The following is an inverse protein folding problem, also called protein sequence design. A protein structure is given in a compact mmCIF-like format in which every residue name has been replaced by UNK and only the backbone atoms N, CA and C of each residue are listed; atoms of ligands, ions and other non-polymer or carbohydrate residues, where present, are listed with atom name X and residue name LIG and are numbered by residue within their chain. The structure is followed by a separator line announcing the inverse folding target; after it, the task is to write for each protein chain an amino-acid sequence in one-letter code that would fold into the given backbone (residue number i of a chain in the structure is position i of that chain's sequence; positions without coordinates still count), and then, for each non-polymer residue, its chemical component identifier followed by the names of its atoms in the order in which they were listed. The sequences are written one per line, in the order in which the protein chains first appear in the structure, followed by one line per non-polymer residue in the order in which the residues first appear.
data_IF_948494080555
#
_entry.id   IF_948494080555
#
_cell.length_a   1.000
_cell.length_b   1.000
_cell.length_c   1.000
_cell.angle_alpha   90.00
_cell.angle_beta   90.00
_cell.angle_gamma   90.00
#
_symmetry.space_group_name_H-M   'P 1'
#
loop_
_entity.id
_entity.type
_entity.pdbx_description
1 polymer ?
#
# COMPACT_ATOMS: atom_id res chain seq x y z
N UNK A 1 -57.88 0.51 -5.88
CA UNK A 1 -57.38 2.09 -5.89
C UNK A 1 -56.22 2.06 -5.20
N UNK A 2 -55.96 1.53 -3.81
CA UNK A 2 -54.80 2.29 -2.70
C UNK A 2 -53.40 0.53 -3.33
N UNK A 3 -53.62 -0.50 -3.34
CA UNK A 3 -52.68 -1.30 -4.38
C UNK A 3 -52.06 -0.89 -5.65
N UNK A 4 -52.41 -0.16 -6.50
CA UNK A 4 -52.33 0.53 -7.74
C UNK A 4 -51.44 1.41 -7.83
N UNK A 5 -51.30 2.59 -6.95
CA UNK A 5 -50.88 3.57 -6.74
C UNK A 5 -49.49 3.09 -5.48
N UNK A 6 -49.64 1.99 -5.09
CA UNK A 6 -48.24 1.53 -4.05
C UNK A 6 -47.75 0.98 -4.64
N UNK A 7 -48.07 0.08 -5.85
CA UNK A 7 -47.15 -0.55 -7.07
C UNK A 7 -46.71 0.63 -8.01
N UNK A 8 -47.52 1.75 -8.13
CA UNK A 8 -47.05 3.47 -8.95
C UNK A 8 -45.69 3.82 -8.02
N UNK A 9 -45.81 4.02 -6.95
CA UNK A 9 -45.17 4.39 -5.58
C UNK A 9 -43.61 4.17 -5.89
N UNK A 10 -43.74 2.65 -5.85
CA UNK A 10 -42.84 1.86 -5.62
C UNK A 10 -41.70 1.82 -7.43
N UNK A 11 -42.48 1.76 -8.48
CA UNK A 11 -41.74 1.85 -9.30
C UNK A 11 -41.48 2.93 -9.58
N UNK A 12 -41.60 4.53 -8.99
CA UNK A 12 -41.20 5.26 -8.96
C UNK A 12 -39.86 6.00 -8.05
N UNK A 13 -40.00 5.03 -6.81
CA UNK A 13 -38.87 4.72 -5.95
C UNK A 13 -37.47 4.35 -6.54
N UNK A 14 -37.51 3.05 -7.36
CA UNK A 14 -36.65 2.36 -7.67
C UNK A 14 -36.40 3.09 -9.15
N UNK A 15 -36.95 4.07 -10.02
CA UNK A 15 -36.47 4.64 -11.17
C UNK A 15 -35.56 5.70 -10.39
N UNK A 16 -36.42 6.37 -9.46
CA UNK A 16 -35.41 7.58 -8.48
C UNK A 16 -33.60 6.92 -8.21
N UNK A 17 -34.05 5.66 -7.35
CA UNK A 17 -32.59 5.58 -6.46
C UNK A 17 -31.69 4.87 -7.78
N UNK A 18 -32.11 4.19 -9.31
CA UNK A 18 -31.39 4.24 -9.68
C UNK A 18 -30.97 5.08 -10.56
N UNK A 19 -31.66 6.27 -10.64
CA UNK A 19 -31.27 7.53 -11.72
C UNK A 19 -30.02 8.47 -10.81
N UNK A 20 -30.54 8.25 -9.59
CA UNK A 20 -29.46 8.66 -8.60
C UNK A 20 -27.65 8.00 -8.76
N UNK A 21 -27.78 6.56 -8.58
CA UNK A 21 -26.79 5.66 -8.57
C UNK A 21 -25.92 6.19 -10.35
N UNK A 22 -26.57 6.32 -11.21
CA UNK A 22 -26.22 6.71 -12.29
C UNK A 22 -25.57 7.84 -12.49
N UNK A 23 -26.00 9.21 -12.11
CA UNK A 23 -26.16 10.41 -11.91
C UNK A 23 -24.54 10.46 -10.96
N UNK A 24 -24.69 9.70 -9.80
CA UNK A 24 -23.09 9.41 -8.85
C UNK A 24 -22.20 8.50 -9.43
N UNK A 25 -22.20 7.71 -10.48
CA UNK A 25 -20.90 7.25 -10.93
C UNK A 25 -20.84 7.31 -12.15
N UNK A 26 -21.37 8.73 -13.27
CA UNK A 26 -21.06 9.05 -14.11
C UNK A 26 -19.49 10.09 -14.08
N UNK A 27 -19.18 10.44 -13.36
CA UNK A 27 -17.42 10.82 -13.11
C UNK A 27 -16.33 9.73 -12.93
N UNK A 28 -16.82 8.61 -12.76
CA UNK A 28 -15.99 7.66 -12.18
C UNK A 28 -14.87 6.94 -13.05
N UNK A 29 -16.01 6.79 -14.48
CA UNK A 29 -15.01 5.97 -15.53
C UNK A 29 -13.43 7.13 -15.53
N UNK A 30 -13.95 8.64 -15.93
CA UNK A 30 -12.76 9.49 -16.53
C UNK A 30 -12.07 9.67 -15.49
N UNK A 31 -12.34 9.88 -14.05
CA UNK A 31 -11.66 9.98 -12.98
C UNK A 31 -10.54 9.00 -12.89
N UNK A 32 -10.63 7.54 -12.76
CA UNK A 32 -10.14 6.63 -12.58
C UNK A 32 -8.96 6.40 -14.22
N UNK A 33 -9.39 6.94 -15.16
CA UNK A 33 -8.76 6.57 -16.53
C UNK A 33 -7.66 8.03 -15.82
N UNK A 34 -8.26 9.54 -15.62
CA UNK A 34 -6.87 10.01 -15.50
C UNK A 34 -6.06 9.47 -14.25
N UNK A 35 -6.42 8.82 -13.23
CA UNK A 35 -5.36 8.61 -11.88
C UNK A 35 -4.47 7.36 -13.00
N UNK A 36 -5.50 6.61 -13.27
CA UNK A 36 -4.31 5.03 -14.14
C UNK A 36 -3.44 5.80 -15.22
N UNK A 37 -3.63 6.86 -16.01
CA UNK A 37 -3.01 6.95 -17.11
C UNK A 37 -1.70 7.88 -16.39
N UNK A 38 -2.01 8.72 -14.86
CA UNK A 38 -0.83 9.50 -13.99
C UNK A 38 0.01 8.67 -13.63
N UNK A 39 -0.46 7.25 -13.00
CA UNK A 39 -0.01 5.71 -12.48
C UNK A 39 1.13 5.22 -13.58
N UNK A 40 0.90 4.68 -14.70
CA UNK A 40 1.52 4.63 -15.70
C UNK A 40 2.41 5.36 -16.62
N UNK A 41 2.26 6.80 -16.35
CA UNK A 41 3.54 7.73 -16.34
C UNK A 41 4.50 7.79 -15.16
N UNK A 42 4.16 7.69 -14.06
CA UNK A 42 4.87 8.10 -13.01
C UNK A 42 5.81 6.66 -13.16
N UNK A 43 5.46 5.41 -13.43
CA UNK A 43 5.71 3.69 -13.71
C UNK A 43 6.90 3.94 -14.99
N UNK A 44 6.62 5.03 -15.89
CA UNK A 44 7.56 4.97 -17.09
C UNK A 44 8.41 5.76 -16.64
N UNK A 45 8.19 7.03 -15.59
CA UNK A 45 9.21 7.91 -15.13
C UNK A 45 10.53 6.97 -14.21
N UNK A 46 9.34 6.46 -13.08
CA UNK A 46 10.37 5.28 -12.20
C UNK A 46 11.36 4.95 -13.18
N UNK A 47 10.85 4.07 -14.04
CA UNK A 47 11.34 3.11 -14.90
C UNK A 47 12.92 3.58 -15.49
N UNK A 48 12.89 4.99 -15.80
CA UNK A 48 13.62 5.09 -16.51
C UNK A 48 14.70 6.11 -15.95
N UNK A 49 14.43 6.46 -14.73
CA UNK A 49 15.38 7.62 -13.55
C UNK A 49 16.01 5.71 -13.29
N UNK A 50 15.34 4.87 -12.84
CA UNK A 50 15.96 3.41 -12.38
C UNK A 50 17.00 3.29 -13.39
N UNK A 51 16.88 3.27 -14.56
CA UNK A 51 17.73 2.84 -15.50
C UNK A 51 18.99 3.96 -15.22
N UNK A 52 19.26 4.89 -15.47
CA UNK A 52 20.22 6.42 -15.31
C UNK A 52 20.69 6.19 -14.11
N UNK A 53 20.13 5.61 -13.00
CA UNK A 53 21.14 5.59 -11.76
C UNK A 53 21.91 4.40 -11.70
N UNK A 54 21.12 3.07 -12.59
CA UNK A 54 22.01 2.04 -12.76
C UNK A 54 23.58 2.18 -13.68
N UNK A 55 23.19 2.87 -14.30
CA UNK A 55 24.06 3.62 -16.02
C UNK A 55 25.35 4.34 -14.33
N UNK A 56 24.75 5.50 -14.16
CA UNK A 56 25.90 5.74 -13.42
C UNK A 56 27.11 4.86 -12.19
N UNK A 57 26.09 3.91 -11.36
CA UNK A 57 26.79 3.52 -11.15
C UNK A 57 28.09 2.75 -11.61
N UNK A 58 27.36 2.22 -12.59
CA UNK A 58 28.32 1.38 -13.31
C UNK A 58 29.53 2.32 -13.94
N UNK A 59 29.46 3.85 -13.62
CA UNK A 59 30.47 4.19 -14.43
C UNK A 59 31.15 4.59 -12.66
N UNK A 60 30.53 5.04 -12.04
CA UNK A 60 30.99 4.98 -10.52
C UNK A 60 32.32 4.32 -10.36
N UNK A 61 31.71 2.93 -10.87
CA UNK A 61 32.22 1.15 -10.24
C UNK A 61 33.30 1.16 -11.81
N UNK A 62 33.19 1.74 -12.55
CA UNK A 62 34.93 1.72 -13.61
C UNK A 62 35.99 3.00 -13.26
N UNK A 63 35.16 3.95 -12.47
CA UNK A 63 36.31 5.13 -12.58
C UNK A 63 36.87 4.71 -11.11
N UNK A 64 36.34 3.95 -10.41
CA UNK A 64 36.93 3.81 -8.56
C UNK A 64 38.26 2.25 -9.39
N UNK A 65 39.67 2.55 -8.76
CA UNK A 65 40.45 1.59 -9.54
C UNK A 65 40.28 0.35 -8.63
N UNK A 66 40.12 -0.78 -9.32
CA UNK A 66 39.76 -2.03 -8.78
C UNK A 66 41.11 -2.59 -8.35
N UNK A 67 41.98 -2.28 -8.60
CA UNK A 67 43.66 -3.23 -8.04
C UNK A 67 44.35 -2.27 -7.89
N UNK A 68 44.58 -0.78 -8.10
CA UNK A 68 45.68 0.07 -8.12
C UNK A 68 45.86 0.36 -6.77
N UNK A 69 46.59 0.58 -5.73
CA UNK A 69 47.61 1.34 -4.68
C UNK A 69 48.07 2.62 -5.04
N UNK A 70 48.04 3.16 -6.59
CA UNK A 70 47.99 4.50 -6.99
C UNK A 70 47.15 5.21 -6.55
N UNK A 71 47.17 6.50 -5.78
CA UNK A 71 46.41 7.29 -5.32
C UNK A 71 45.62 7.81 -6.50
N UNK A 72 44.08 7.93 -6.69
CA UNK A 72 43.55 8.43 -8.11
C UNK A 72 43.69 9.67 -8.05
N UNK A 73 43.94 9.97 -8.97
CA UNK A 73 44.40 11.48 -9.67
C UNK A 73 43.16 12.22 -9.26
N UNK A 74 43.75 13.67 -8.76
CA UNK A 74 42.06 14.49 -8.17
C UNK A 74 41.22 14.87 -8.80
N UNK A 75 41.52 14.39 -10.05
CA UNK A 75 40.38 14.70 -11.18
C UNK A 75 39.05 13.61 -10.99
N UNK A 76 39.99 12.11 -10.84
CA UNK A 76 39.20 11.28 -10.70
C UNK A 76 37.95 11.24 -9.75
N UNK A 77 38.86 12.10 -8.41
CA UNK A 77 38.40 11.58 -7.23
C UNK A 77 36.88 12.41 -7.23
N UNK A 78 37.16 13.72 -7.89
CA UNK A 78 35.94 15.25 -7.93
C UNK A 78 35.23 14.28 -8.69
N UNK A 79 35.72 13.54 -9.86
CA UNK A 79 34.33 13.29 -11.14
C UNK A 79 33.73 11.68 -10.25
N UNK A 80 34.15 11.27 -9.35
CA UNK A 80 33.34 10.28 -8.61
C UNK A 80 32.57 10.52 -7.36
N UNK A 81 32.97 11.68 -6.67
CA UNK A 81 32.32 12.69 -5.74
C UNK A 81 31.30 13.23 -6.44
N UNK A 82 31.36 13.84 -7.59
CA UNK A 82 30.12 14.19 -8.43
C UNK A 82 28.99 12.87 -8.75
N UNK A 83 29.34 12.06 -8.98
CA UNK A 83 28.73 11.18 -9.59
C UNK A 83 27.68 10.46 -7.96
N UNK A 84 28.58 10.18 -7.29
CA UNK A 84 28.16 9.90 -5.78
C UNK A 84 26.41 10.53 -5.48
N UNK A 85 27.42 12.37 -5.57
CA UNK A 85 26.16 13.23 -5.38
C UNK A 85 24.83 12.78 -6.14
N UNK A 86 25.49 13.04 -7.13
CA UNK A 86 24.20 12.22 -8.86
C UNK A 86 23.45 11.80 -8.47
N UNK A 87 23.78 10.56 -7.83
CA UNK A 87 23.29 9.03 -7.96
C UNK A 87 22.25 9.45 -6.82
N UNK A 88 22.61 9.72 -5.81
CA UNK A 88 22.19 10.43 -4.16
C UNK A 88 21.11 11.14 -4.46
N UNK A 89 20.86 11.88 -4.99
CA UNK A 89 19.82 12.95 -5.49
C UNK A 89 18.88 12.18 -6.44
N UNK A 90 19.37 11.54 -7.22
CA UNK A 90 18.11 10.87 -8.11
C UNK A 90 17.59 9.47 -7.46
N UNK A 91 18.57 8.76 -6.25
CA UNK A 91 17.79 7.51 -5.47
C UNK A 91 17.13 8.42 -4.73
N UNK A 92 17.35 9.74 -4.03
CA UNK A 92 16.06 10.07 -3.69
C UNK A 92 14.60 10.75 -4.00
N UNK A 93 14.63 11.38 -5.24
CA UNK A 93 13.76 11.25 -6.42
C UNK A 93 12.84 10.31 -6.68
N UNK A 94 13.74 9.32 -7.39
CA UNK A 94 13.34 8.11 -7.48
C UNK A 94 12.41 7.34 -6.12
N UNK A 95 12.65 7.14 -4.95
CA UNK A 95 11.93 7.51 -3.67
C UNK A 95 10.68 8.12 -3.41
N UNK A 96 10.61 8.88 -3.52
CA UNK A 96 9.85 10.06 -4.02
C UNK A 96 8.33 9.94 -4.98
N UNK A 97 9.04 9.24 -5.94
CA UNK A 97 8.10 9.41 -7.14
C UNK A 97 7.32 7.74 -6.72
N UNK A 98 8.41 6.61 -6.11
CA UNK A 98 7.59 5.92 -5.89
C UNK A 98 6.25 5.35 -5.01
N UNK A 99 6.60 6.50 -3.54
CA UNK A 99 5.76 7.15 -2.67
C UNK A 99 4.15 7.53 -3.50
N UNK A 100 4.96 8.62 -4.20
CA UNK A 100 3.47 9.35 -5.11
C UNK A 100 2.72 7.94 -5.81
N UNK A 101 3.39 6.84 -6.21
CA UNK A 101 2.87 6.20 -6.92
C UNK A 101 2.20 5.41 -6.22
N UNK A 102 2.08 5.14 -5.12
CA UNK A 102 1.67 4.14 -3.91
C UNK A 102 0.80 4.81 -3.39
N UNK A 103 0.77 6.04 -3.21
CA UNK A 103 -0.37 6.89 -2.90
C UNK A 103 -1.46 6.64 -3.97
N UNK A 104 -0.95 6.91 -5.29
CA UNK A 104 -2.18 7.22 -6.40
C UNK A 104 -2.50 6.05 -6.59
N UNK A 105 -2.21 4.79 -6.25
CA UNK A 105 -2.87 3.42 -6.49
C UNK A 105 -3.74 3.00 -5.18
N UNK A 106 -2.87 3.73 -3.94
CA UNK A 106 -4.51 3.66 -3.01
C UNK A 106 -5.58 4.41 -3.04
N UNK A 107 -5.91 5.91 -3.98
CA UNK A 107 -6.64 6.63 -3.92
C UNK A 107 -7.32 6.00 -5.34
N UNK A 108 -6.71 5.51 -6.00
CA UNK A 108 -7.87 4.69 -6.82
C UNK A 108 -8.67 3.52 -6.40
N UNK A 109 -8.01 3.12 -5.38
CA UNK A 109 -8.76 1.87 -4.82
C UNK A 109 -9.49 2.18 -3.90
N UNK A 110 -9.16 3.79 -3.09
CA UNK A 110 -10.43 4.14 -2.54
C UNK A 110 -11.70 4.43 -3.55
N UNK A 111 -11.17 5.47 -4.11
CA UNK A 111 -12.41 5.45 -4.88
C UNK A 111 -13.33 4.51 -5.68
N UNK A 112 -13.05 3.20 -6.00
CA UNK A 112 -13.15 2.29 -6.40
C UNK A 112 -13.92 1.61 -5.22
N UNK A 113 -13.76 1.31 -4.12
CA UNK A 113 -14.09 0.89 -3.04
C UNK A 113 -15.84 1.43 -2.22
N UNK A 114 -15.66 2.92 -2.51
CA UNK A 114 -16.58 3.80 -2.14
C UNK A 114 -17.36 3.77 -3.87
N UNK A 115 -17.75 3.75 -5.13
CA UNK A 115 -18.62 3.20 -5.20
C UNK A 115 -18.99 1.81 -5.49
N UNK A 116 -17.92 0.67 -5.24
CA UNK A 116 -19.06 -0.65 -4.51
C UNK A 116 -19.71 -0.32 -3.01
N UNK A 117 -19.45 0.21 -2.45
CA UNK A 117 -20.32 0.24 -1.12
C UNK A 117 -21.74 1.31 -1.76
N UNK A 118 -21.35 1.80 -2.37
CA UNK A 118 -23.02 2.59 -2.74
C UNK A 118 -23.27 1.94 -3.45
N UNK A 119 -22.92 1.60 -4.89
CA UNK A 119 -23.68 0.06 -5.94
C UNK A 119 -24.24 -0.92 -4.38
N UNK A 120 -24.15 -1.05 -3.76
CA UNK A 120 -24.26 -2.11 -2.29
C UNK A 120 -25.42 -1.94 -1.74
N UNK A 121 -25.41 -0.10 -1.47
CA UNK A 121 -25.99 0.32 -0.83
C UNK A 121 -27.72 0.71 -1.05
N UNK A 122 -27.23 1.27 -2.70
CA UNK A 122 -28.83 1.25 -3.73
C UNK A 122 -29.38 -0.24 -4.13
N UNK A 123 -28.43 -1.21 -4.35
CA UNK A 123 -29.24 -2.64 -4.37
C UNK A 123 -30.06 -3.00 -2.97
N UNK A 124 -29.30 -2.48 -1.96
CA UNK A 124 -30.49 -3.07 -0.22
C UNK A 124 -31.60 -2.26 -0.40
N UNK A 125 -32.03 -0.72 -0.79
CA UNK A 125 -32.48 -0.03 -1.17
C UNK A 125 -33.45 -0.75 -1.77
N UNK A 126 -33.20 -0.86 -3.44
CA UNK A 126 -33.84 -1.64 -4.47
C UNK A 126 -35.23 -2.76 -3.97
N UNK A 127 -33.88 -3.83 -2.95
CA UNK A 127 -34.40 -5.28 -3.06
C UNK A 127 -35.36 -4.70 -1.52
N UNK A 128 -35.42 -4.06 -0.68
CA UNK A 128 -36.11 -3.29 0.29
C UNK A 128 -37.28 -3.30 0.01
N UNK A 129 -37.73 -2.43 -1.30
CA UNK A 129 -38.77 -1.59 -1.69
C UNK A 129 -39.63 -3.08 -2.47
N UNK A 130 -39.05 -4.23 -2.93
CA UNK A 130 -39.35 -5.36 -3.09
C UNK A 130 -40.36 -6.15 -2.14
N UNK A 131 -39.79 -5.79 -0.93
CA UNK A 131 -40.16 -6.85 0.40
C UNK A 131 -41.52 -6.08 0.82
N UNK A 132 -40.96 -5.00 1.05
CA UNK A 132 -42.14 -3.68 1.51
C UNK A 132 -43.77 -4.26 1.72
N UNK A 133 -43.98 -4.56 0.14
CA UNK A 133 -45.29 -4.90 -0.04
C UNK A 133 -46.36 -5.88 0.52
N UNK A 134 -44.85 -7.37 0.44
CA UNK A 134 -45.21 -8.66 1.02
C UNK A 134 -45.60 -8.64 2.77
N UNK A 135 -44.66 -7.63 3.54
CA UNK A 135 -45.26 -7.44 5.09
C UNK A 135 -46.19 -6.83 5.36
N UNK A 136 -46.34 -6.20 3.98
CA UNK A 136 -47.98 -5.72 4.22
C UNK A 136 -49.53 -6.05 4.31
N UNK A 137 -49.45 -7.51 3.49
CA UNK A 137 -50.31 -8.27 3.00
C UNK A 137 -50.44 -9.81 3.93
N UNK A 138 -49.56 -9.90 4.76
CA UNK A 138 -48.93 -11.00 5.68
C UNK A 138 -49.70 -10.66 7.09
N UNK A 139 -50.48 -9.93 7.41
CA UNK A 139 -51.92 -10.20 8.44
C UNK A 139 -52.79 -10.65 8.28
N UNK A 140 -52.38 -12.19 8.23
CA UNK A 140 -53.11 -13.50 7.99
C UNK A 140 -53.01 -15.10 8.08
N UNK A 141 -51.78 -14.78 9.55
CA UNK A 141 -51.52 -16.26 9.65
C UNK A 141 -50.74 -16.84 9.31
N UNK A 142 -48.98 -17.37 10.42
CA UNK A 142 -48.37 -18.59 10.14
C UNK A 142 -46.91 -18.27 9.84
N UNK A 143 -45.91 -18.45 11.17
CA UNK A 143 -44.97 -18.20 11.27
C UNK A 143 -44.19 -19.42 10.62
N UNK A 144 -43.19 -18.31 9.80
CA UNK A 144 -41.91 -19.22 9.20
C UNK A 144 -40.49 -18.36 9.26
N UNK A 145 -40.07 -19.11 9.29
CA UNK A 145 -38.57 -18.22 10.16
C UNK A 145 -37.71 -17.82 8.55
N UNK A 146 -36.97 -16.32 8.86
CA UNK A 146 -35.75 -16.57 7.33
C UNK A 146 -34.91 -17.52 7.72
N UNK A 147 -34.51 -18.79 7.51
CA UNK A 147 -33.03 -19.08 7.07
C UNK A 147 -33.49 -19.54 5.66
N UNK A 148 -31.90 -19.17 5.22
CA UNK A 148 -31.67 -19.26 3.86
C UNK A 148 -32.08 -18.51 2.71
N UNK A 149 -31.78 -16.56 2.96
CA UNK A 149 -31.13 -16.20 1.76
C UNK A 149 -29.62 -15.84 1.69
N UNK A 150 -29.08 -17.19 1.01
CA UNK A 150 -27.40 -17.34 0.50
C UNK A 150 -27.11 -15.98 -0.24
N UNK A 151 -26.66 -14.60 0.27
CA UNK A 151 -25.68 -13.93 -0.05
C UNK A 151 -24.73 -15.16 -0.79
N UNK A 152 -23.99 -14.89 -1.79
CA UNK A 152 -22.46 -15.00 -2.23
C UNK A 152 -21.97 -13.98 -1.24
N UNK A 153 -20.95 -14.78 -0.96
CA UNK A 153 -19.76 -14.69 0.18
C UNK A 153 -19.14 -13.74 -0.39
N UNK A 154 -18.94 -12.86 -0.64
CA UNK A 154 -17.85 -11.89 -1.12
C UNK A 154 -16.87 -11.66 0.06
N UNK A 155 -15.79 -12.59 -0.79
CA UNK A 155 -14.38 -13.47 0.15
C UNK A 155 -13.93 -11.63 0.67
N UNK A 156 -14.13 -11.19 1.90
CA UNK A 156 -13.17 -10.09 2.86
C UNK A 156 -11.97 -10.06 2.17
N UNK A 157 -11.74 -8.87 1.34
CA UNK A 157 -9.76 -9.05 0.67
C UNK A 157 -10.07 -8.19 1.92
N UNK A 158 -8.90 -8.61 2.46
CA UNK A 158 -7.93 -7.20 3.33
C UNK A 158 -7.87 -5.59 2.91
N UNK A 159 -8.63 -4.62 3.65
CA UNK A 159 -8.13 -3.49 3.64
C UNK A 159 -6.98 -2.75 3.21
N UNK A 160 -6.44 -1.99 2.70
CA UNK A 160 -4.98 -1.43 2.25
C UNK A 160 -4.63 -0.70 4.06
N UNK A 161 -5.27 -1.09 4.66
CA UNK A 161 -4.86 -0.60 5.81
C UNK A 161 -4.03 -1.66 6.73
N UNK A 162 -4.65 -2.80 6.55
CA UNK A 162 -4.18 -3.75 6.83
C UNK A 162 -2.66 -4.95 6.53
N UNK A 163 -2.50 -4.02 5.21
CA UNK A 163 -1.03 -4.78 3.88
C UNK A 163 -0.23 -3.89 5.46
N UNK A 164 -0.34 -2.29 5.42
CA UNK A 164 0.35 -1.26 6.63
C UNK A 164 1.24 -1.57 7.49
N UNK A 165 -0.07 -1.84 8.28
CA UNK A 165 0.39 -3.01 9.57
C UNK A 165 1.26 -4.12 9.72
N UNK A 166 1.58 -5.50 8.68
CA UNK A 166 2.65 -6.01 8.65
C UNK A 166 3.80 -5.81 8.09
N UNK A 167 3.75 -4.34 7.42
CA UNK A 167 5.20 -3.97 6.93
C UNK A 167 5.66 -3.33 8.41
N UNK A 168 4.87 -2.47 8.48
CA UNK A 168 5.59 -1.83 10.03
C UNK A 168 5.95 -3.09 10.90
N UNK A 169 5.33 -4.19 11.12
CA UNK A 169 6.02 -5.81 12.14
C UNK A 169 7.10 -6.27 11.53
N UNK A 170 7.28 -6.43 10.26
CA UNK A 170 8.88 -6.39 9.79
C UNK A 170 10.03 -6.19 10.05
N UNK A 171 9.95 -4.63 9.88
CA UNK A 171 11.01 -3.78 9.95
C UNK A 171 11.76 -3.47 11.59
N UNK A 172 10.60 -3.51 12.37
CA UNK A 172 11.53 -3.70 14.15
C UNK A 172 11.64 -4.82 14.26
N UNK A 173 11.35 -6.29 13.66
CA UNK A 173 12.19 -7.40 13.85
C UNK A 173 13.54 -7.57 13.34
N UNK A 174 13.76 -6.59 12.27
CA UNK A 174 15.51 -6.83 11.82
C UNK A 174 16.46 -5.95 12.17
N UNK A 175 15.79 -5.03 12.88
CA UNK A 175 16.33 -3.94 13.31
C UNK A 175 17.52 -4.55 15.08
N UNK A 176 16.08 -5.67 15.45
CA UNK A 176 16.85 -6.34 16.64
C UNK A 176 18.04 -7.23 16.95
N UNK A 177 18.04 -7.79 15.34
CA UNK A 177 19.01 -8.75 15.27
C UNK A 177 20.53 -8.24 14.71
N UNK A 178 20.94 -7.18 14.53
CA UNK A 178 22.22 -6.91 14.08
C UNK A 178 23.10 -6.07 15.54
N UNK A 179 22.18 -6.66 16.81
CA UNK A 179 23.09 -5.89 17.80
C UNK A 179 23.79 -7.38 18.50
N UNK A 180 24.87 -7.89 17.90
CA UNK A 180 25.63 -8.97 18.93
C UNK A 180 26.70 -7.81 20.42
N UNK A 181 27.01 -8.61 21.03
CA UNK A 181 27.56 -7.88 21.91
C UNK A 181 29.01 -8.17 22.53
N UNK A 182 29.38 -6.87 22.36
CA UNK A 182 31.10 -7.02 22.82
C UNK A 182 31.06 -6.98 24.25
N UNK A 183 31.63 -7.99 24.60
CA UNK A 183 32.96 -8.27 25.65
C UNK A 183 32.51 -7.59 27.03
N UNK A 184 32.08 -8.34 28.22
CA UNK A 184 32.72 -8.52 29.51
C UNK A 184 33.58 -9.39 29.85
N UNK A 185 35.12 -8.81 29.22
CA UNK A 185 36.44 -9.74 29.62
C UNK A 185 36.99 -9.38 30.23
N UNK A 186 36.42 -8.74 31.97
CA UNK A 186 37.29 -8.25 33.14
C UNK A 186 36.76 -8.21 34.43
N UNK A 187 36.64 -10.25 34.84
CA UNK A 187 37.12 -10.29 36.19
C UNK A 187 37.37 -11.41 36.29
N UNK A 188 38.46 -12.24 36.49
CA UNK A 188 39.23 -13.02 37.21
C UNK A 188 40.61 -13.78 37.59
N UNK A 189 41.10 -13.64 38.69
CA UNK A 189 42.22 -14.70 38.33
C UNK A 189 44.21 -13.46 37.82
N UNK A 190 44.21 -12.80 38.50
CA UNK A 190 46.00 -12.98 39.08
C UNK A 190 46.30 -12.13 40.60
N UNK A 191 46.12 -12.70 41.45
CA UNK A 191 46.59 -12.88 42.79
C UNK A 191 47.40 -14.03 43.24
N UNK A 192 48.84 -14.78 43.02
CA UNK A 192 49.61 -15.35 44.02
C UNK A 192 50.95 -15.11 43.09
N UNK A 193 51.48 -14.63 43.22
CA UNK A 193 53.26 -14.99 43.29
C UNK A 193 54.10 -13.60 43.26
N UNK A 194 54.29 -13.20 44.80
CA UNK A 194 55.19 -12.47 44.98
C UNK A 194 56.45 -13.36 45.92
N UNK A 195 57.07 -14.08 45.23
CA UNK A 195 58.42 -14.09 46.47
C UNK A 195 59.80 -14.71 44.90
N UNK A 196 60.08 -13.19 44.76
CA UNK A 196 61.54 -12.95 44.34
C UNK A 196 62.68 -13.23 45.58
N UNK A 197 62.93 -14.86 45.05
CA UNK A 197 64.25 -15.24 45.74
C UNK A 197 65.19 -14.52 44.11
N UNK A 198 65.96 -13.89 44.27
CA UNK A 198 66.99 -14.37 42.95
C UNK A 198 68.39 -14.30 44.31
N UNK A 199 69.14 -15.38 43.85
CA UNK A 199 70.34 -15.52 44.36
C UNK A 199 71.34 -14.43 43.52
N UNK A 200 72.30 -13.74 44.02
CA UNK A 200 73.38 -13.56 44.08
C UNK A 200 73.96 -12.45 45.30
#
# INVERSE_FOLDING_TARGET
MVLARELESIGANQTITLEQYVESTAHLPAELQRMLNTVKELDERTAGLSAEIKSDVARCLTLVPQSSWKSPEAEQYREVAGLRSSIEERQRKLVTMAEEKVQLAIQCYELTDRHLASLAGSLKELHADELEPLEMNADGGGLLSPEEASAPAIAKRPSAAQLNRKQAEKKTSSEKRLREPELDSAAMQTKSAKRQGSQQ
#
